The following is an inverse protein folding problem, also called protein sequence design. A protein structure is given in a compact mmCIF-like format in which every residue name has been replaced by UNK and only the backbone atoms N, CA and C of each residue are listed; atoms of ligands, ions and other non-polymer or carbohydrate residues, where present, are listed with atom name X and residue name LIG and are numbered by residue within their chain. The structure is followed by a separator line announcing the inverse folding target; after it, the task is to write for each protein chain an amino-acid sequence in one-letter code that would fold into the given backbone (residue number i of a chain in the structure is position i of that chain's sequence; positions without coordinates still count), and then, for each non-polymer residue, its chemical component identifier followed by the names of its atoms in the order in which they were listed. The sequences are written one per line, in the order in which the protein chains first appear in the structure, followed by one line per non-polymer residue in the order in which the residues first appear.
data_IF_432624468595
#
_entry.id   IF_432624468595
#
_cell.length_a   1.000
_cell.length_b   1.000
_cell.length_c   1.000
_cell.angle_alpha   90.00
_cell.angle_beta   90.00
_cell.angle_gamma   90.00
#
_symmetry.space_group_name_H-M   'P 1'
#
loop_
_entity.id
_entity.type
_entity.pdbx_description
1 polymer ?
#
# COMPACT_ATOMS: atom_id res chain seq x y z
N UNK A 1 9.67 19.47 15.99
CA UNK A 1 9.76 20.01 15.35
C UNK A 1 10.94 19.89 14.41
N UNK A 2 11.94 20.45 14.80
CA UNK A 2 13.58 20.56 14.03
C UNK A 2 13.29 19.08 13.72
N UNK A 3 13.49 17.74 13.95
CA UNK A 3 13.64 16.43 13.43
C UNK A 3 12.64 15.89 12.01
N UNK A 4 11.53 16.42 12.16
CA UNK A 4 10.26 16.46 11.04
C UNK A 4 10.77 17.13 9.74
N UNK A 5 11.31 18.60 10.45
CA UNK A 5 11.69 19.35 9.12
C UNK A 5 12.71 18.64 8.73
N UNK A 6 13.98 18.25 9.71
CA UNK A 6 15.25 17.61 8.88
C UNK A 6 14.65 16.59 8.30
N UNK A 7 13.74 15.47 8.72
CA UNK A 7 13.34 14.05 7.49
C UNK A 7 12.59 14.75 6.06
N UNK A 8 12.07 15.56 6.24
CA UNK A 8 10.83 16.24 5.61
C UNK A 8 12.27 16.68 3.96
N UNK A 9 13.18 17.26 4.48
CA UNK A 9 14.34 17.56 3.67
C UNK A 9 15.49 16.77 3.20
N UNK A 10 15.44 15.63 3.88
CA UNK A 10 16.29 14.61 3.36
C UNK A 10 15.44 13.68 2.57
N UNK A 11 13.83 13.42 2.70
CA UNK A 11 13.13 12.95 2.11
C UNK A 11 13.14 13.41 0.01
N UNK A 12 13.18 15.18 0.74
CA UNK A 12 12.98 15.59 -1.26
C UNK A 12 14.64 15.59 -1.63
N UNK A 13 15.45 15.11 -0.84
CA UNK A 13 16.91 14.99 -1.67
C UNK A 13 16.85 13.75 -2.30
N UNK A 14 15.88 12.30 -1.33
CA UNK A 14 15.76 11.30 -2.27
C UNK A 14 15.14 11.45 -3.36
N UNK A 15 13.92 11.91 -2.76
CA UNK A 15 12.69 12.21 -4.18
C UNK A 15 13.57 12.94 -5.34
N UNK A 16 14.23 14.08 -5.42
CA UNK A 16 14.92 14.78 -6.67
C UNK A 16 16.34 13.45 -7.24
N UNK A 17 16.77 13.13 -6.33
CA UNK A 17 17.40 11.67 -7.11
C UNK A 17 16.72 10.81 -7.51
N UNK A 18 15.69 10.33 -7.15
CA UNK A 18 14.90 9.37 -8.26
C UNK A 18 13.79 10.07 -9.14
N UNK A 19 13.70 11.00 -9.20
CA UNK A 19 13.17 11.51 -10.39
C UNK A 19 14.09 11.77 -11.20
N UNK A 20 15.15 12.34 -10.96
CA UNK A 20 16.40 12.75 -11.98
C UNK A 20 17.03 10.91 -12.76
N UNK A 21 17.05 10.33 -11.50
CA UNK A 21 17.25 8.68 -12.48
C UNK A 21 15.64 8.12 -13.19
N UNK A 22 14.77 8.25 -12.32
CA UNK A 22 13.59 7.64 -13.16
C UNK A 22 13.62 8.15 -14.78
N UNK A 23 13.65 9.23 -14.86
CA UNK A 23 13.30 9.97 -15.82
C UNK A 23 14.72 10.09 -16.99
N UNK A 24 14.98 9.46 -16.60
CA UNK A 24 16.61 9.82 -17.62
C UNK A 24 16.63 8.41 -18.74
N UNK A 25 15.51 7.68 -18.43
CA UNK A 25 14.99 6.51 -19.69
C UNK A 25 13.43 7.53 -19.77
N UNK A 26 13.19 8.15 -21.02
CA UNK A 26 12.04 8.84 -20.84
C UNK A 26 11.18 7.30 -21.62
N UNK A 27 11.43 6.37 -22.01
CA UNK A 27 10.65 5.12 -22.35
C UNK A 27 9.96 4.28 -21.64
N UNK A 28 10.89 4.36 -20.34
CA UNK A 28 10.38 3.32 -19.57
C UNK A 28 9.52 3.61 -18.78
N UNK A 29 9.55 4.99 -18.44
CA UNK A 29 8.72 6.06 -17.65
C UNK A 29 7.30 5.67 -18.51
N UNK A 30 7.29 6.22 -19.95
CA UNK A 30 6.03 6.02 -20.87
C UNK A 30 5.75 4.40 -20.23
N UNK A 31 6.40 3.63 -20.54
CA UNK A 31 5.67 1.98 -20.49
C UNK A 31 5.04 2.05 -19.01
N UNK A 32 6.03 2.36 -18.08
CA UNK A 32 5.12 1.84 -17.26
C UNK A 32 3.57 2.84 -16.92
N UNK A 33 3.65 4.09 -17.23
CA UNK A 33 2.60 4.78 -17.29
C UNK A 33 1.26 4.04 -18.00
N UNK A 34 1.86 3.55 -18.98
CA UNK A 34 0.84 2.71 -20.30
C UNK A 34 0.27 1.42 -19.19
N UNK A 35 1.67 0.93 -18.81
CA UNK A 35 0.57 -0.37 -18.25
C UNK A 35 0.24 -0.24 -16.98
N UNK A 36 0.35 0.85 -16.22
CA UNK A 36 -0.44 0.79 -14.88
C UNK A 36 -1.50 1.31 -15.50
N UNK A 37 -2.39 1.98 -16.08
CA UNK A 37 -3.55 2.28 -16.20
C UNK A 37 -3.77 1.47 -17.45
N UNK A 38 -3.28 0.69 -18.34
CA UNK A 38 -4.45 0.00 -19.01
C UNK A 38 -4.14 -1.25 -18.11
N UNK A 39 -3.73 -1.80 -16.80
CA UNK A 39 -3.56 -2.20 -15.82
C UNK A 39 -5.30 -1.69 -14.95
N UNK A 40 -5.17 -0.60 -14.96
CA UNK A 40 -6.34 0.14 -14.05
C UNK A 40 -7.87 -0.10 -15.09
N UNK A 41 -7.57 0.38 -15.82
CA UNK A 41 -9.05 0.82 -16.92
C UNK A 41 -9.39 -0.75 -17.30
N UNK A 42 -8.60 -1.72 -17.48
CA UNK A 42 -9.07 -3.46 -17.74
C UNK A 42 -10.04 -3.67 -16.38
N UNK A 43 -9.61 -3.50 -15.33
CA UNK A 43 -10.16 -4.24 -14.31
C UNK A 43 -11.56 -3.38 -14.05
N UNK A 44 -11.47 -1.95 -14.12
CA UNK A 44 -12.46 -1.08 -14.17
C UNK A 44 -13.69 -1.39 -15.00
N UNK A 45 -13.05 -1.74 -16.58
CA UNK A 45 -13.97 -2.03 -17.39
C UNK A 45 -14.60 -3.42 -16.78
N UNK A 46 -14.21 -4.34 -16.86
CA UNK A 46 -14.35 -5.74 -15.89
C UNK A 46 -15.67 -5.64 -15.20
N UNK A 47 -15.36 -4.59 -13.96
CA UNK A 47 -16.46 -4.12 -12.79
C UNK A 47 -17.62 -3.17 -13.57
N UNK A 48 -17.45 -2.65 -15.28
CA UNK A 48 -18.54 -2.08 -15.60
C UNK A 48 -19.17 -2.82 -16.52
N UNK A 49 -18.59 -3.85 -17.34
CA UNK A 49 -19.35 -4.70 -17.91
C UNK A 49 -19.88 -6.03 -17.16
N UNK A 50 -19.76 -5.83 -15.60
CA UNK A 50 -20.39 -7.26 -14.80
C UNK A 50 -21.79 -6.34 -13.87
N UNK A 51 -21.77 -4.92 -14.26
CA UNK A 51 -22.55 -4.20 -13.91
C UNK A 51 -23.78 -4.36 -14.53
N UNK A 52 -23.68 -4.55 -16.06
CA UNK A 52 -24.89 -5.09 -17.04
C UNK A 52 -25.83 -6.38 -16.71
N UNK A 53 -24.64 -7.31 -16.01
CA UNK A 53 -25.53 -8.91 -16.04
C UNK A 53 -25.54 -9.02 -14.83
N UNK A 54 -25.33 -8.17 -13.41
CA UNK A 54 -24.90 -8.76 -12.30
C UNK A 54 -25.48 -8.05 -11.51
N UNK A 55 -26.55 -7.66 -10.96
CA UNK A 55 -27.21 -6.83 -10.28
C UNK A 55 -26.61 -6.53 -8.42
N UNK A 56 -25.97 -7.47 -8.02
CA UNK A 56 -25.36 -7.62 -6.75
C UNK A 56 -24.57 -8.47 -6.77
N UNK A 57 -22.81 -8.54 -6.04
CA UNK A 57 -22.04 -9.22 -5.54
C UNK A 57 -21.49 -9.22 -4.61
N UNK A 58 -21.79 -10.50 -3.88
CA UNK A 58 -21.68 -10.96 -2.39
C UNK A 58 -22.11 -9.55 -1.44
N UNK A 59 -23.16 -9.54 -1.60
CA UNK A 59 -24.32 -8.39 -0.95
C UNK A 59 -23.86 -7.16 -0.83
N UNK A 60 -23.57 -6.20 -1.75
CA UNK A 60 -22.96 -5.01 -2.76
C UNK A 60 -23.53 -4.98 -3.83
N UNK A 61 -23.68 -3.78 -4.56
CA UNK A 61 -24.05 -3.23 -5.95
C UNK A 61 -22.77 -3.19 -6.59
N UNK A 62 -22.78 -3.46 -8.02
CA UNK A 62 -21.47 -3.55 -8.58
C UNK A 62 -20.83 -1.75 -8.47
N UNK A 63 -21.31 -0.84 -8.34
CA UNK A 63 -21.14 0.41 -7.94
C UNK A 63 -20.32 0.34 -6.52
N UNK A 64 -21.06 -0.35 -5.85
CA UNK A 64 -20.36 -0.27 -4.39
C UNK A 64 -18.97 -1.45 -4.99
N UNK A 65 -18.95 -2.31 -5.32
CA UNK A 65 -17.70 -2.79 -5.91
C UNK A 65 -16.95 -2.04 -6.45
N UNK A 66 -16.90 -1.20 -7.17
CA UNK A 66 -16.23 -0.39 -7.35
C UNK A 66 -15.22 0.58 -6.70
N UNK A 67 -16.48 0.95 -5.25
CA UNK A 67 -15.79 1.62 -4.72
C UNK A 67 -14.73 0.79 -3.44
N UNK A 68 -14.77 -0.23 -3.73
CA UNK A 68 -13.47 -0.95 -2.95
C UNK A 68 -12.45 -1.60 -3.72
N UNK A 69 -12.86 -1.02 -5.41
CA UNK A 69 -11.10 -1.18 -5.94
C UNK A 69 -10.58 0.27 -6.15
N UNK A 70 -11.39 0.91 -5.75
CA UNK A 70 -10.91 2.60 -5.67
C UNK A 70 -10.00 2.94 -4.08
N UNK A 71 -10.71 2.15 -3.45
CA UNK A 71 -10.11 1.94 -2.25
C UNK A 71 -8.64 1.29 -1.78
N UNK A 72 -9.13 0.33 -2.53
CA UNK A 72 -7.65 -0.87 -2.81
C UNK A 72 -6.49 0.26 -3.85
N UNK A 73 -6.51 0.76 -4.60
CA UNK A 73 -6.19 1.50 -5.69
C UNK A 73 -5.07 2.45 -5.59
N UNK A 74 -6.38 3.15 -4.22
CA UNK A 74 -5.26 4.41 -3.32
C UNK A 74 -4.50 4.45 -2.47
N UNK A 75 -4.39 3.06 -1.63
CA UNK A 75 -3.55 2.04 -0.75
C UNK A 75 -2.28 1.37 -1.31
N UNK A 76 -2.69 1.36 -2.38
CA UNK A 76 -1.61 0.81 -3.45
C UNK A 76 -1.09 1.50 -3.88
N UNK A 77 -1.57 2.46 -4.97
CA UNK A 77 -0.82 3.43 -5.46
C UNK A 77 0.15 4.40 -4.59
N UNK A 78 -0.52 4.89 -3.36
CA UNK A 78 0.26 5.66 -1.97
C UNK A 78 1.63 4.57 -1.80
N UNK A 79 1.41 3.26 -1.26
CA UNK A 79 1.88 2.59 -0.84
C UNK A 79 3.34 2.19 -1.72
N UNK A 80 3.27 1.80 -2.93
CA UNK A 80 4.15 2.10 -4.04
C UNK A 80 4.75 3.18 -4.36
N UNK A 81 4.42 4.38 -3.92
CA UNK A 81 5.14 5.69 -4.36
C UNK A 81 6.01 5.87 -3.34
N UNK A 82 5.60 5.17 -2.31
CA UNK A 82 6.58 5.25 -1.03
C UNK A 82 7.80 4.64 -0.50
N UNK A 83 7.16 3.18 -0.63
CA UNK A 83 7.58 2.00 -0.08
C UNK A 83 8.47 1.00 -0.99
N UNK A 84 8.50 1.88 -2.64
CA UNK A 84 9.70 0.74 -3.53
C UNK A 84 11.18 0.72 -2.97
N UNK A 85 11.55 1.17 -2.54
CA UNK A 85 12.80 1.07 -1.63
C UNK A 85 13.25 -0.74 -1.48
N UNK A 86 12.20 -0.99 -0.37
CA UNK A 86 11.95 -2.39 0.02
C UNK A 86 12.60 -3.54 -1.17
N UNK A 87 12.50 -3.35 -2.25
CA UNK A 87 12.30 -4.07 -3.24
C UNK A 87 14.02 -4.14 -3.95
N UNK A 88 14.86 -3.24 -3.33
CA UNK A 88 15.68 -3.48 -3.83
C UNK A 88 16.53 -3.95 -2.71
N UNK A 89 15.96 -4.24 -1.52
CA UNK A 89 16.88 -4.33 -0.04
C UNK A 89 18.01 -5.50 0.02
N UNK A 90 17.57 -6.32 -1.01
CA UNK A 90 18.60 -7.73 -0.65
C UNK A 90 19.60 -7.50 -1.53
N UNK A 91 19.48 -6.88 -2.34
CA UNK A 91 20.92 -6.31 -3.38
C UNK A 91 21.83 -5.52 -2.52
N UNK A 92 20.88 -4.72 -1.62
CA UNK A 92 21.97 -4.03 -0.87
C UNK A 92 22.56 -4.85 0.34
N UNK A 93 21.32 -5.67 1.19
CA UNK A 93 22.39 -6.60 1.76
C UNK A 93 23.49 -7.55 1.46
N UNK A 94 23.03 -8.22 0.47
CA UNK A 94 24.47 -8.90 -0.66
C UNK A 94 25.26 -8.14 -1.05
N UNK A 95 25.06 -7.03 -1.28
CA UNK A 95 26.39 -6.19 -1.71
C UNK A 95 27.60 -5.05 -0.49
N UNK A 96 26.28 -5.41 0.91
CA UNK A 96 27.47 -4.62 1.57
C UNK A 96 26.76 -3.68 1.68
N UNK A 97 26.08 -2.42 0.58
CA UNK A 97 25.45 -1.47 0.74
C UNK A 97 24.74 -0.94 2.24
N UNK A 98 23.71 -2.05 2.37
CA UNK A 98 23.27 -1.65 3.93
C UNK A 98 24.19 -1.11 5.22
N UNK A 99 25.05 -1.33 5.19
CA UNK A 99 26.68 -0.73 5.75
C UNK A 99 26.52 0.37 5.85
N UNK A 100 26.46 1.12 4.53
CA UNK A 100 26.79 3.11 4.06
C UNK A 100 25.63 2.70 4.78
N UNK A 101 24.46 2.38 5.12
CA UNK A 101 22.85 2.90 5.48
C UNK A 101 23.03 2.90 6.81
N UNK A 102 23.57 2.00 7.64
CA UNK A 102 23.75 1.86 8.89
C UNK A 102 24.74 2.97 9.72
N UNK A 103 25.94 3.47 8.95
CA UNK A 103 26.80 4.14 9.35
C UNK A 103 26.19 5.86 8.97
N UNK A 104 25.14 6.13 8.45
CA UNK A 104 24.28 7.25 7.96
C UNK A 104 23.80 7.80 9.40
N UNK A 105 23.85 9.07 9.91
CA UNK A 105 23.15 9.85 10.92
C UNK A 105 21.46 9.84 10.47
N UNK A 106 20.68 8.79 10.09
CA UNK A 106 19.26 8.77 9.57
C UNK A 106 19.07 7.42 9.49
N UNK A 107 17.28 7.41 10.22
CA UNK A 107 17.17 6.29 10.52
C UNK A 107 16.74 5.51 9.58
N UNK A 108 17.62 4.01 9.35
CA UNK A 108 18.02 3.16 8.67
C UNK A 108 16.60 2.95 8.09
N UNK A 109 15.11 2.59 8.81
CA UNK A 109 14.01 2.08 8.16
C UNK A 109 13.42 3.00 7.30
N UNK A 110 13.37 4.32 8.21
CA UNK A 110 13.10 5.49 7.18
C UNK A 110 13.59 5.19 5.34
N UNK A 111 15.24 5.36 6.00
CA UNK A 111 15.91 5.05 4.31
C UNK A 111 15.46 3.92 3.51
N UNK A 112 15.19 3.05 4.06
CA UNK A 112 14.59 1.11 3.12
C UNK A 112 13.38 1.63 3.00
N UNK A 113 12.41 1.80 3.69
CA UNK A 113 11.13 2.52 3.23
C UNK A 113 10.87 3.63 2.18
N UNK A 114 11.38 4.86 2.87
CA UNK A 114 11.14 6.31 2.04
C UNK A 114 12.19 6.60 0.93
N UNK A 115 13.31 6.12 1.02
CA UNK A 115 14.67 6.37 0.62
C UNK A 115 14.61 6.43 -0.97
N UNK A 116 13.41 5.50 -1.84
CA UNK A 116 13.37 5.46 -3.10
C UNK A 116 12.45 5.51 -3.56
N UNK A 117 11.41 7.05 -3.06
CA UNK A 117 10.15 6.91 -4.02
C UNK A 117 9.77 6.77 -5.69
N UNK A 118 9.01 6.28 -6.02
CA UNK A 118 8.65 5.72 -7.55
C UNK A 118 7.61 7.47 -7.60
N UNK A 119 8.38 7.74 -8.98
CA UNK A 119 7.27 9.10 -8.81
C UNK A 119 6.67 8.87 -10.32
N UNK A 120 7.01 7.68 -10.54
CA UNK A 120 5.89 6.99 -11.61
C UNK A 120 4.55 6.32 -11.48
N UNK A 121 4.48 6.52 -10.06
CA UNK A 121 3.25 6.43 -9.23
C UNK A 121 2.60 7.56 -9.26
N UNK A 122 3.16 8.79 -8.85
CA UNK A 122 2.86 9.73 -8.06
C UNK A 122 2.25 10.47 -10.07
N UNK A 123 2.54 9.94 -11.35
CA UNK A 123 2.26 10.19 -12.49
C UNK A 123 0.62 9.75 -12.31
N UNK A 124 0.13 8.72 -12.05
CA UNK A 124 -0.90 8.35 -12.62
C UNK A 124 -1.70 8.52 -10.77
N UNK A 125 -1.50 8.78 -9.54
CA UNK A 125 -1.88 8.60 -8.60
C UNK A 125 -2.90 10.44 -8.98
N UNK A 126 -2.24 11.71 -9.65
CA UNK A 126 -3.06 12.82 -9.84
C UNK A 126 -4.48 12.27 -10.78
N UNK A 127 -4.71 11.86 -12.01
CA UNK A 127 -5.72 11.28 -12.68
C UNK A 127 -6.99 10.50 -12.14
N UNK A 128 -5.83 9.04 -11.50
CA UNK A 128 -6.47 8.15 -10.60
C UNK A 128 -7.41 9.22 -9.01
N UNK A 129 -7.03 10.17 -8.36
CA UNK A 129 -7.66 10.89 -7.29
C UNK A 129 -8.94 11.80 -8.18
N UNK A 130 -8.99 12.09 -9.13
CA UNK A 130 -9.93 13.03 -9.63
C UNK A 130 -11.16 11.69 -10.14
N UNK A 131 -10.44 11.04 -10.94
CA UNK A 131 -11.24 10.20 -11.58
C UNK A 131 -12.52 9.58 -10.03
N UNK A 132 -11.56 8.87 -9.43
CA UNK A 132 -12.15 8.12 -7.79
C UNK A 132 -13.16 9.40 -6.93
N UNK A 133 -12.67 10.68 -7.10
CA UNK A 133 -13.55 11.47 -6.31
C UNK A 133 -14.74 11.71 -6.76
N UNK A 134 -14.83 12.18 -8.72
CA UNK A 134 -16.15 11.92 -8.83
C UNK A 134 -16.66 10.78 -9.33
N UNK A 135 -15.73 9.16 -8.99
CA UNK A 135 -17.00 8.04 -8.97
C UNK A 135 -17.89 7.97 -7.68
N UNK A 136 -16.84 8.42 -6.95
CA UNK A 136 -17.66 8.07 -5.33
C UNK A 136 -18.62 9.31 -5.00
N UNK A 137 -18.74 10.38 -6.09
CA UNK A 137 -19.61 11.25 -5.52
C UNK A 137 -20.72 11.60 -5.97
N UNK A 138 -20.56 10.41 -7.13
CA UNK A 138 -22.13 9.92 -7.97
C UNK A 138 -22.75 8.68 -7.29
N UNK A 139 -21.84 7.64 -6.89
CA UNK A 139 -22.02 6.41 -6.26
C UNK A 139 -22.97 6.22 -5.00
N UNK A 140 -22.52 7.72 -4.33
CA UNK A 140 -22.96 7.39 -2.87
C UNK A 140 -23.84 8.61 -2.80
N UNK A 141 -24.98 8.31 -2.57
CA UNK A 141 -25.95 9.40 -3.24
C UNK A 141 -26.42 9.99 -1.44
N UNK A 142 -25.51 9.64 -0.40
CA UNK A 142 -25.68 10.62 0.78
C UNK A 142 -24.62 10.45 1.36
N UNK A 143 -23.49 11.31 1.08
CA UNK A 143 -21.93 11.23 1.06
C UNK A 143 -21.87 13.03 2.53
N UNK A 144 -21.83 12.09 3.18
CA UNK A 144 -21.57 13.59 4.05
C UNK A 144 -20.64 13.41 5.04
N UNK A 145 -20.13 14.88 5.56
CA UNK A 145 -18.94 14.95 5.81
C UNK A 145 -18.34 14.03 6.54
N UNK A 146 -19.11 13.69 7.65
CA UNK A 146 -18.87 12.75 8.48
C UNK A 146 -17.95 11.21 8.04
N UNK A 147 -18.76 10.79 7.26
CA UNK A 147 -18.25 9.67 6.16
C UNK A 147 -16.80 10.36 5.55
N UNK A 148 -17.02 10.89 4.82
CA UNK A 148 -15.46 11.68 4.73
C UNK A 148 -14.50 11.68 5.53
N UNK A 149 -15.01 12.34 6.40
CA UNK A 149 -13.62 12.39 7.30
C UNK A 149 -13.05 10.84 7.83
N UNK A 150 -14.21 10.29 7.94
CA UNK A 150 -13.89 8.76 8.39
C UNK A 150 -13.54 7.94 7.54
N UNK A 151 -13.30 8.16 5.99
CA UNK A 151 -13.14 7.17 5.54
C UNK A 151 -11.36 7.70 5.44
N UNK A 152 -11.21 9.04 5.57
CA UNK A 152 -9.67 9.21 5.36
C UNK A 152 -8.96 8.77 6.77
N UNK A 153 -9.87 9.06 7.77
CA UNK A 153 -8.76 8.33 8.99
C UNK A 153 -8.71 6.54 8.63
N UNK A 154 -10.00 6.22 8.10
CA UNK A 154 -9.80 4.18 7.99
C UNK A 154 -8.27 4.17 7.04
N UNK A 155 -8.79 5.23 5.60
CA UNK A 155 -7.21 5.40 4.71
C UNK A 155 -5.97 5.12 5.75
N UNK A 156 -5.91 5.97 6.52
CA UNK A 156 -4.76 6.08 7.51
C UNK A 156 -4.57 4.75 8.34
N UNK A 157 -5.28 3.93 8.61
CA UNK A 157 -5.73 2.18 8.96
C UNK A 157 -4.64 1.66 7.77
N UNK A 158 -5.16 1.89 6.64
CA UNK A 158 -4.88 0.64 5.77
C UNK A 158 -3.72 1.19 5.56
N UNK A 159 -3.31 2.26 5.85
CA UNK A 159 -2.12 2.64 5.39
C UNK A 159 -0.57 2.39 6.37
N UNK A 160 -1.35 2.09 7.41
CA UNK A 160 -0.68 1.67 8.55
C UNK A 160 -0.02 -0.16 8.24
N UNK A 161 -1.33 -0.56 8.34
CA UNK A 161 -1.14 -2.39 7.75
C UNK A 161 0.02 -1.95 6.54
N UNK A 162 -0.28 -1.48 5.59
CA UNK A 162 0.44 -1.77 4.33
C UNK A 162 1.47 -0.97 4.99
N UNK A 163 2.24 -0.38 5.63
CA UNK A 163 3.58 0.14 5.85
C UNK A 163 4.34 -1.31 6.98
N UNK A 164 3.33 -1.70 7.62
CA UNK A 164 3.84 -2.94 8.22
C UNK A 164 3.85 -3.83 7.65
N UNK A 165 3.67 -4.44 6.61
CA UNK A 165 3.67 -5.39 5.74
C UNK A 165 5.14 -5.19 5.20
N UNK A 166 5.06 -3.87 4.75
CA UNK A 166 6.57 -3.41 3.70
C UNK A 166 7.45 -3.52 4.55
N UNK A 167 7.40 -3.49 6.05
CA UNK A 167 8.31 -3.91 7.25
C UNK A 167 8.81 -4.90 7.37
N UNK A 168 7.83 -5.96 7.73
CA UNK A 168 7.93 -7.32 7.82
C UNK A 168 8.61 -8.07 6.42
N UNK A 169 8.27 -7.39 5.44
CA UNK A 169 9.06 -8.10 4.13
C UNK A 169 10.80 -7.59 4.27
N UNK A 170 10.72 -6.35 4.22
CA UNK A 170 12.02 -5.77 4.59
C UNK A 170 12.89 -6.81 5.81
N UNK A 171 12.52 -7.41 6.83
CA UNK A 171 12.93 -8.02 7.84
C UNK A 171 13.20 -9.27 7.13
N UNK A 172 12.61 -10.06 6.73
CA UNK A 172 11.88 -11.34 6.00
C UNK A 172 13.96 -10.99 4.82
N UNK A 173 13.59 -9.94 4.06
CA UNK A 173 14.77 -9.77 3.02
C UNK A 173 16.40 -9.74 4.08
N UNK A 174 16.21 -8.92 5.56
CA UNK A 174 17.78 -8.76 6.01
C UNK A 174 17.84 -10.17 7.11
N UNK A 175 17.26 -11.42 6.80
CA UNK A 175 17.40 -12.53 7.99
C UNK A 175 17.82 -13.43 6.58
N UNK A 176 16.61 -13.10 5.25
CA UNK A 176 17.21 -14.41 4.60
C UNK A 176 17.61 -14.38 3.32
N UNK A 177 17.93 -12.69 2.92
CA UNK A 177 18.71 -12.77 1.76
C UNK A 177 17.79 -12.59 1.04
N UNK A 178 16.22 -12.88 1.13
CA UNK A 178 15.63 -13.01 -0.26
C UNK A 178 14.47 -12.16 -0.12
N UNK A 179 13.85 -11.02 -0.92
CA UNK A 179 12.90 -10.44 -0.94
C UNK A 179 11.80 -10.51 -1.75
N UNK A 180 12.19 -10.79 -2.90
CA UNK A 180 11.60 -10.76 -4.19
C UNK A 180 10.52 -11.83 -3.89
N UNK A 181 10.50 -12.99 -3.80
CA UNK A 181 9.62 -14.21 -3.75
C UNK A 181 8.54 -13.69 -2.33
N UNK A 182 8.80 -12.92 -1.31
CA UNK A 182 8.07 -12.52 0.05
C UNK A 182 7.30 -11.09 -0.26
N UNK A 183 7.71 -9.94 -1.41
CA UNK A 183 7.08 -9.12 -1.52
C UNK A 183 6.03 -9.86 -2.81
N UNK A 184 6.70 -9.90 -3.52
CA UNK A 184 5.56 -10.76 -4.08
C UNK A 184 3.91 -11.34 -4.31
N UNK A 185 4.41 -12.18 -2.99
CA UNK A 185 3.20 -12.90 -2.40
C UNK A 185 2.43 -11.89 -2.08
N UNK A 186 3.19 -11.18 -0.76
CA UNK A 186 2.33 -9.95 -0.44
C UNK A 186 1.44 -9.49 -1.13
N UNK A 187 2.21 -9.01 -2.37
CA UNK A 187 0.92 -7.83 -3.77
C UNK A 187 0.14 -9.21 -3.78
N UNK A 188 0.45 -10.46 -4.16
CA UNK A 188 -0.39 -11.15 -4.67
C UNK A 188 -2.10 -11.35 -3.81
N UNK A 189 -1.45 -11.30 -2.51
CA UNK A 189 -2.76 -11.19 -1.62
C UNK A 189 -3.31 -10.32 -1.55
N UNK A 190 -2.20 -8.92 -1.29
CA UNK A 190 -2.91 -7.49 -1.43
C UNK A 190 -4.18 -7.39 -2.73
N UNK A 191 -3.50 -7.82 -3.60
CA UNK A 191 -4.36 -7.83 -5.10
C UNK A 191 -5.98 -8.22 -4.33
N UNK A 192 -6.43 -8.98 -3.65
CA UNK A 192 -7.54 -9.79 -3.46
C UNK A 192 -8.43 -8.30 -2.98
N UNK A 193 -7.42 -7.75 -2.21
CA UNK A 193 -8.28 -6.39 -1.67
C UNK A 193 -9.33 -5.87 -3.01
N UNK A 194 -8.99 -6.07 -3.95
CA UNK A 194 -9.50 -5.29 -5.15
C UNK A 194 -11.39 -5.63 -5.40
N UNK A 195 -11.84 -6.59 -4.66
CA UNK A 195 -12.93 -6.90 -4.24
C UNK A 195 -13.38 -6.97 -3.29
N UNK A 196 -14.84 -7.44 -2.35
CA UNK A 196 -15.36 -7.15 -1.01
C UNK A 196 -14.82 -8.42 -0.83
N UNK A 197 -14.06 -8.88 0.51
CA UNK A 197 -13.83 -10.15 1.39
C UNK A 197 -15.15 -11.28 1.30
N UNK A 198 -15.89 -10.93 1.49
CA UNK A 198 -17.20 -11.63 1.01
C UNK A 198 -17.86 -12.52 -0.08
N UNK A 199 -16.61 -12.39 -1.06
CA UNK A 199 -16.76 -13.04 -2.32
C UNK A 199 -15.65 -14.49 -2.47
N UNK A 200 -14.98 -14.22 -0.91
CA UNK A 200 -13.90 -15.03 -0.70
C UNK A 200 -14.17 -16.33 0.27
N UNK A 201 -14.03 -17.79 -0.58
CA UNK A 201 -15.05 -18.64 0.65
C UNK A 201 -13.60 -19.04 1.79
N UNK A 202 -13.65 -19.88 2.70
CA UNK A 202 -12.76 -20.45 3.28
C UNK A 202 -12.08 -21.81 2.78
N UNK A 203 -10.82 -21.70 3.15
CA UNK A 203 -9.93 -21.06 4.37
C UNK A 203 -9.30 -19.72 3.75
N UNK A 204 -9.33 -19.09 2.70
CA UNK A 204 -8.91 -18.42 2.07
C UNK A 204 -9.22 -16.92 2.34
N UNK A 205 -10.56 -16.75 2.74
CA UNK A 205 -11.32 -15.83 3.34
C UNK A 205 -10.18 -15.40 4.94
N UNK A 206 -9.96 -16.56 5.61
CA UNK A 206 -9.36 -16.28 7.38
C UNK A 206 -7.68 -15.99 6.69
N UNK A 207 -7.26 -16.43 5.75
CA UNK A 207 -6.06 -15.99 5.55
C UNK A 207 -5.66 -14.10 5.16
N UNK A 208 -6.59 -13.81 4.41
CA UNK A 208 -6.45 -12.63 3.97
C UNK A 208 -7.05 -11.24 4.73
N UNK A 209 -7.71 -12.33 5.85
CA UNK A 209 -8.80 -11.46 6.46
C UNK A 209 -7.91 -11.20 8.32
N UNK A 210 -7.20 -12.18 8.76
CA UNK A 210 -6.36 -12.20 9.55
C UNK A 210 -4.66 -12.53 9.35
N UNK A 211 -4.57 -13.00 8.24
CA UNK A 211 -2.84 -13.28 8.74
C UNK A 211 -2.48 -12.10 7.63
N UNK A 212 -2.80 -11.51 6.80
CA UNK A 212 -2.08 -10.03 6.21
C UNK A 212 -3.19 -8.67 6.11
N UNK A 213 -3.86 -8.96 7.43
CA UNK A 213 -5.29 -8.26 7.06
C UNK A 213 -5.65 -7.56 6.42
N UNK A 214 -5.99 -7.89 4.56
CA UNK A 214 -5.96 -6.91 3.14
C UNK A 214 -7.96 -6.69 3.34
N UNK A 215 -8.47 -7.82 4.47
CA UNK A 215 -10.17 -7.23 4.11
C UNK A 215 -9.94 -5.75 5.47
N UNK A 216 -9.06 -5.80 6.57
CA UNK A 216 -8.96 -4.72 6.94
C UNK A 216 -8.49 -3.47 6.46
N UNK A 217 -7.15 -3.36 5.44
CA UNK A 217 -6.54 -2.53 5.06
C UNK A 217 -7.71 -1.63 3.96
N UNK A 218 -8.56 -2.58 3.13
CA UNK A 218 -9.32 -1.98 2.01
C UNK A 218 -10.53 -1.52 2.60
N UNK A 219 -11.45 -3.37 2.87
CA UNK A 219 -12.45 -3.06 3.31
C UNK A 219 -13.38 -2.48 4.26
N UNK A 220 -12.74 -1.50 5.07
CA UNK A 220 -13.69 -0.74 6.23
C UNK A 220 -13.06 0.59 5.78
N UNK A 221 -12.50 1.21 5.18
CA UNK A 221 -12.62 2.64 4.38
C UNK A 221 -14.08 2.38 3.65
N UNK A 222 -13.79 1.35 2.69
CA UNK A 222 -14.77 1.07 1.62
C UNK A 222 -16.12 1.09 2.19
N UNK A 223 -16.52 0.28 3.41
CA UNK A 223 -17.81 0.37 4.45
C UNK A 223 -17.84 1.59 5.41
N UNK A 224 -16.84 2.00 5.47
CA UNK A 224 -17.55 3.39 5.94
C UNK A 224 -18.10 4.23 5.08
N UNK A 225 -17.29 4.65 3.81
CA UNK A 225 -17.96 5.46 2.71
C UNK A 225 -19.45 5.01 2.50
N UNK A 226 -19.80 4.02 2.34
CA UNK A 226 -20.78 3.09 1.94
C UNK A 226 -21.63 3.19 3.05
N UNK A 227 -21.56 3.51 4.62
CA UNK A 227 -22.30 3.36 5.48
C UNK A 227 -22.77 2.06 6.06
N UNK A 228 -22.22 1.60 5.89
CA UNK A 228 -22.13 -0.40 6.02
C UNK A 228 -21.15 -0.62 7.02
N UNK A 229 -20.16 0.35 7.76
CA UNK A 229 -19.25 -0.49 8.64
C UNK A 229 -19.96 -0.30 10.20
N UNK A 230 -20.29 -1.50 10.96
CA UNK A 230 -20.79 -1.67 12.18
C UNK A 230 -19.11 -0.87 13.44
N UNK A 231 -19.66 -0.33 14.16
CA UNK A 231 -19.24 0.41 15.17
C UNK A 231 -17.66 -0.51 15.84
N UNK A 232 -18.37 -1.51 15.75
CA UNK A 232 -17.45 -2.54 16.47
C UNK A 232 -15.94 -2.98 15.99
N UNK A 233 -16.39 -3.04 14.63
CA UNK A 233 -15.32 -3.47 13.29
C UNK A 233 -14.48 -2.21 13.36
N UNK A 234 -15.13 -1.13 13.67
CA UNK A 234 -14.25 0.62 13.55
C UNK A 234 -13.14 0.66 14.49
N UNK A 235 -13.12 0.17 15.93
CA UNK A 235 -12.70 -0.08 16.49
C UNK A 235 -12.16 -1.41 16.78
N UNK A 236 -12.02 -2.34 16.19
CA UNK A 236 -11.11 -3.55 16.33
C UNK A 236 -10.09 -3.68 14.76
N UNK A 237 -10.27 -2.77 13.52
CA UNK A 237 -9.99 -2.26 12.46
C UNK A 237 -7.93 -1.43 12.93
N UNK A 238 -8.91 -0.06 13.95
CA UNK A 238 -7.88 0.56 14.49
C UNK A 238 -6.93 0.04 15.49
N UNK A 239 -7.70 -0.60 15.90
CA UNK A 239 -6.69 -1.88 17.33
C UNK A 239 -5.65 -2.79 16.34
N UNK A 240 -6.01 -3.23 15.21
CA UNK A 240 -5.46 -4.19 14.88
C UNK A 240 -4.50 -3.48 13.68
N UNK A 241 -4.64 -2.61 13.15
CA UNK A 241 -4.03 -1.49 12.50
C UNK A 241 -2.69 -1.07 13.48
N UNK A 242 -3.06 -0.59 14.28
CA UNK A 242 -1.97 -0.22 15.41
C UNK A 242 -1.26 -1.32 15.91
N UNK A 243 -1.58 -2.72 16.11
CA UNK A 243 -1.15 -3.68 16.90
C UNK A 243 0.10 -3.62 15.71
N UNK A 244 -0.17 -4.27 14.64
CA UNK A 244 0.38 -4.93 13.29
C UNK A 244 1.74 -3.44 13.51
N UNK A 245 1.21 -2.16 12.82
CA UNK A 245 1.83 -1.38 13.17
C UNK A 245 3.03 -1.93 14.25
N UNK A 246 3.02 -1.55 15.57
CA UNK A 246 3.97 -1.71 16.50
C UNK A 246 4.93 -2.91 16.77
N UNK A 247 4.26 -4.15 16.41
CA UNK A 247 5.04 -5.35 16.20
C UNK A 247 5.81 -5.40 14.94
N UNK A 248 5.84 -4.58 13.73
CA UNK A 248 6.70 -4.30 12.67
C UNK A 248 7.99 -3.53 13.16
N UNK A 249 8.03 -2.69 13.65
CA UNK A 249 9.11 -2.00 14.34
C UNK A 249 9.69 -2.77 15.29
N UNK A 250 8.65 -4.06 16.10
CA UNK A 250 10.08 -4.99 17.23
C UNK A 250 10.52 -6.16 16.37
N UNK A 251 9.85 -6.25 15.01
CA UNK A 251 10.53 -7.22 14.16
C UNK A 251 11.71 -6.50 13.27
N UNK A 252 11.29 -5.05 12.74
CA UNK A 252 12.39 -4.60 12.41
C UNK A 252 13.74 -4.05 13.18
N UNK A 253 14.21 -4.02 14.75
CA UNK A 253 15.00 -3.83 15.53
C UNK A 253 15.66 -5.43 15.71
N UNK A 254 14.79 -6.36 15.66
CA UNK A 254 15.13 -7.79 15.66
C UNK A 254 15.91 -8.87 14.59
N UNK A 255 15.02 -8.23 12.92
CA UNK A 255 16.28 -8.66 12.07
C UNK A 255 17.26 -7.69 11.73
N UNK A 256 17.85 -6.48 12.73
CA UNK A 256 18.58 -5.60 12.04
C UNK A 256 20.10 -6.11 13.10
N UNK A 257 19.59 -6.83 14.19
CA UNK A 257 20.20 -7.80 14.88
C UNK A 257 21.18 -9.09 14.35
N UNK A 258 20.03 -10.12 13.58
CA UNK A 258 20.97 -10.74 12.95
C UNK A 258 21.73 -10.25 11.87
N UNK A 259 21.64 -9.06 11.31
CA UNK A 259 22.33 -9.03 9.98
C UNK A 259 23.90 -9.00 10.18
N UNK A 260 24.41 -9.48 9.16
CA UNK A 260 26.15 -9.84 9.27
C UNK A 260 26.13 -9.04 7.96
N UNK A 261 27.31 -8.43 8.40
CA UNK A 261 27.99 -7.65 7.04
C UNK A 261 28.29 -8.68 6.19
N UNK A 262 28.85 -8.24 4.37
CA UNK A 262 28.43 -9.13 3.77
C UNK A 262 30.37 -8.99 3.38
N UNK A 263 30.99 -7.53 4.16
CA UNK A 263 32.54 -7.04 3.96
C UNK A 263 32.77 -7.35 5.04
N UNK A 264 33.48 -8.20 4.32
CA UNK A 264 35.04 -9.10 5.03
C UNK A 264 36.35 -7.77 5.44
#
# INVERSE_FOLDING_TARGET
MKTLIRYIKIWFLFAKQELLFQFSSKSSAVLFFIGKTVRFLSFLLILILLKHNTKTMAGYSIDEVIIFFLTFNFIDLVSQMFMRGVYSLTGKVRSGELDFYLAKPVNVLFRVLAGSPDFNDVLIFIPFLFFSGWYIGQAVPLLDAVKIVLYFAFLVNGLLISIAFHIFVACIGIVTTEVDNTIMLYRDLSQMGRMPMEIYREPLRFLITFVVPVGLMVSIPARVLLGKAPPSLLLTASLVAVTVFLLSFLSWKHALKMYTSASS
#
